data_IF_977153318668
#
_entry.id   IF_977153318668
#
_cell.length_a   1.000
_cell.length_b   1.000
_cell.length_c   1.000
_cell.angle_alpha   90.00
_cell.angle_beta   90.00
_cell.angle_gamma   90.00
#
_symmetry.space_group_name_H-M   'P 1'
#
loop_
_entity.id
_entity.type
_entity.pdbx_description
1 polymer ?
#
# COMPACT_ATOMS: atom_id res chain seq x y z
N UNK A 1 7.46 8.23 -13.75
CA UNK A 1 7.23 6.49 -14.04
C UNK A 1 6.08 6.75 -15.53
N UNK A 2 6.77 6.61 -16.66
CA UNK A 2 5.68 6.97 -18.00
C UNK A 2 4.27 5.59 -17.94
N UNK A 3 4.80 4.24 -17.27
CA UNK A 3 3.98 3.24 -17.10
C UNK A 3 2.53 3.15 -15.94
N UNK A 4 2.54 4.24 -15.21
CA UNK A 4 1.90 4.52 -13.87
C UNK A 4 0.15 3.89 -13.91
N UNK A 5 0.03 4.17 -14.95
CA UNK A 5 -1.08 3.53 -15.63
C UNK A 5 -1.57 2.15 -15.88
N UNK A 6 -0.65 1.40 -16.86
CA UNK A 6 -0.71 -0.23 -16.30
C UNK A 6 -0.25 -0.88 -14.97
N UNK A 7 0.08 -0.06 -14.09
CA UNK A 7 0.58 -0.68 -12.89
C UNK A 7 -0.71 -0.42 -12.08
N UNK A 8 -1.15 0.25 -12.18
CA UNK A 8 -2.54 1.03 -11.11
C UNK A 8 -3.64 -0.53 -11.02
N UNK A 9 -3.77 -1.13 -11.82
CA UNK A 9 -4.69 -2.76 -12.02
C UNK A 9 -3.87 -3.64 -11.37
N UNK A 10 -2.48 -4.11 -11.39
CA UNK A 10 -1.72 -4.97 -11.04
C UNK A 10 -1.98 -4.65 -9.46
N UNK A 11 -1.38 -3.62 -8.85
CA UNK A 11 -1.84 -3.06 -7.69
C UNK A 11 -2.42 -2.92 -6.70
N UNK A 12 -4.04 -2.75 -7.26
CA UNK A 12 -5.43 -2.93 -6.69
C UNK A 12 -5.48 -4.04 -6.53
N UNK A 13 -5.11 -4.76 -7.73
CA UNK A 13 -5.65 -6.64 -7.45
C UNK A 13 -4.90 -6.64 -5.67
N UNK A 14 -3.52 -6.83 -5.79
CA UNK A 14 -2.50 -6.87 -5.00
C UNK A 14 -3.20 -6.39 -3.77
N UNK A 15 -3.87 -4.97 -3.52
CA UNK A 15 -4.43 -4.69 -2.56
C UNK A 15 -5.87 -5.13 -1.97
N UNK A 16 -6.72 -5.74 -3.01
CA UNK A 16 -7.77 -6.13 -2.53
C UNK A 16 -7.75 -7.36 -2.30
N UNK A 17 -6.92 -8.19 -2.65
CA UNK A 17 -6.76 -9.93 -2.25
C UNK A 17 -6.01 -9.63 -0.61
N UNK A 18 -5.29 -8.92 -0.60
CA UNK A 18 -5.00 -8.76 1.33
C UNK A 18 -5.88 -7.69 1.99
N UNK A 19 -7.53 -7.49 1.34
CA UNK A 19 -8.20 -6.84 2.03
C UNK A 19 -7.71 -5.36 2.35
N UNK A 20 -6.63 -4.78 2.27
CA UNK A 20 -6.27 -3.00 2.20
C UNK A 20 -7.19 -2.25 1.90
N UNK A 21 -7.41 -1.21 3.11
CA UNK A 21 -8.24 0.00 2.65
C UNK A 21 -7.32 1.22 2.51
N UNK A 22 -7.75 2.25 1.94
CA UNK A 22 -7.25 3.26 1.20
C UNK A 22 -6.83 3.46 0.27
N UNK A 23 -5.57 4.68 0.09
CA UNK A 23 -5.52 4.85 -1.20
C UNK A 23 -4.11 5.37 -1.43
N UNK A 24 -3.50 4.81 -2.80
CA UNK A 24 -2.08 5.00 -3.39
C UNK A 24 -2.61 5.71 -4.77
N UNK A 25 -1.65 6.85 -4.80
CA UNK A 25 -1.56 7.68 -5.83
C UNK A 25 -0.12 7.11 -6.41
N UNK A 26 -0.24 6.82 -7.53
CA UNK A 26 0.81 6.73 -8.83
C UNK A 26 1.09 8.10 -9.61
N UNK A 27 2.46 8.22 -9.93
CA UNK A 27 2.49 9.68 -10.17
C UNK A 27 3.61 9.58 -11.36
N UNK A 28 3.90 10.47 -12.07
CA UNK A 28 5.34 10.58 -12.93
C UNK A 28 6.36 10.86 -11.77
N UNK A 29 5.96 11.59 -10.78
CA UNK A 29 7.14 12.16 -9.57
C UNK A 29 7.36 11.01 -8.82
N UNK A 30 6.92 9.64 -8.56
CA UNK A 30 6.42 8.82 -8.01
C UNK A 30 5.82 8.38 -7.38
N UNK A 31 5.12 7.63 -6.29
CA UNK A 31 4.32 7.09 -5.27
C UNK A 31 3.94 7.79 -4.15
N UNK A 32 2.93 8.05 -3.89
CA UNK A 32 2.36 8.86 -2.39
C UNK A 32 1.20 7.92 -1.88
N UNK A 33 0.94 7.58 -0.75
CA UNK A 33 -0.73 6.80 -0.57
C UNK A 33 -0.56 7.11 1.27
N UNK A 34 -1.74 6.55 1.43
CA UNK A 34 -2.44 6.19 2.82
C UNK A 34 -3.04 4.97 2.89
N UNK A 35 -2.58 3.54 3.48
CA UNK A 35 -3.27 2.30 3.61
C UNK A 35 -3.15 1.61 5.03
N UNK A 36 -4.38 1.22 4.81
CA UNK A 36 -4.58 0.45 6.27
C UNK A 36 -5.06 -1.39 5.98
N UNK A 37 -4.47 -1.78 7.05
CA UNK A 37 -4.96 -3.74 7.26
C UNK A 37 -3.92 -4.03 8.15
N UNK A 38 -3.84 -5.16 8.32
CA UNK A 38 -3.02 -6.17 9.06
C UNK A 38 -1.72 -5.94 8.92
N UNK A 39 -0.87 -6.30 10.00
CA UNK A 39 1.04 -5.83 9.63
C UNK A 39 1.06 -6.41 8.58
N UNK A 40 0.81 -7.88 8.00
CA UNK A 40 1.21 -8.54 7.17
C UNK A 40 0.11 -8.51 5.81
N UNK A 41 -0.70 -7.80 5.76
CA UNK A 41 -1.40 -7.63 4.75
C UNK A 41 -0.60 -6.53 4.04
N UNK A 42 -0.27 -5.37 5.04
CA UNK A 42 0.03 -4.49 4.26
C UNK A 42 1.86 -4.25 4.03
N UNK A 43 2.83 -5.91 4.88
CA UNK A 43 4.17 -6.15 4.08
C UNK A 43 3.75 -6.55 2.62
N UNK A 44 2.93 -7.81 2.52
CA UNK A 44 2.91 -8.03 0.95
C UNK A 44 2.40 -6.85 -0.02
N UNK A 45 1.93 -6.21 0.49
CA UNK A 45 1.79 -4.42 -0.47
C UNK A 45 3.34 -4.10 -0.63
N UNK A 46 3.69 -3.94 0.89
CA UNK A 46 5.06 -2.83 0.56
C UNK A 46 5.86 -4.11 -0.31
N UNK A 47 6.18 -5.06 -0.13
CA UNK A 47 7.07 -6.33 -0.87
C UNK A 47 6.54 -6.12 -2.32
N UNK A 48 5.58 -6.12 -2.69
CA UNK A 48 4.74 -5.72 -4.21
C UNK A 48 5.68 -4.93 -4.56
N UNK A 49 5.33 -3.29 -3.88
CA UNK A 49 6.17 -2.46 -4.83
C UNK A 49 7.42 -2.49 -4.90
N UNK A 50 8.26 -3.16 -3.45
CA UNK A 50 9.92 -2.85 -3.68
C UNK A 50 10.73 -3.83 -4.77
N UNK A 51 9.33 -4.83 -5.00
CA UNK A 51 10.16 -5.57 -6.20
C UNK A 51 10.08 -4.85 -7.74
N UNK A 52 9.62 -3.73 -7.68
CA UNK A 52 10.14 -2.67 -9.01
C UNK A 52 11.38 -1.94 -8.34
N UNK A 53 12.53 -1.84 -8.85
CA UNK A 53 13.29 -1.20 -8.40
C UNK A 53 13.77 -0.21 -8.48
N UNK A 54 12.23 1.32 -8.43
CA UNK A 54 12.17 1.94 -8.75
C UNK A 54 11.88 2.48 -7.35
N UNK A 55 11.01 2.01 -6.34
CA UNK A 55 10.76 1.53 -5.08
C UNK A 55 11.12 1.22 -4.09
N UNK A 56 12.27 0.17 -4.28
CA UNK A 56 13.10 -0.43 -3.51
C UNK A 56 13.24 0.41 -2.13
N UNK A 57 13.69 1.53 -1.79
CA UNK A 57 13.46 2.39 -0.97
C UNK A 57 12.51 2.94 -0.62
N UNK A 58 11.15 2.91 -0.31
CA UNK A 58 9.85 3.17 0.22
C UNK A 58 9.93 3.51 1.16
N UNK A 59 10.29 4.85 1.49
CA UNK A 59 9.96 5.33 3.24
C UNK A 59 8.32 5.05 3.35
N UNK A 60 8.45 4.30 4.15
CA UNK A 60 7.18 4.13 5.10
C UNK A 60 7.05 4.52 6.51
N UNK A 61 5.91 4.82 6.61
CA UNK A 61 5.40 5.51 7.91
C UNK A 61 4.34 5.04 8.70
N UNK A 62 5.14 4.33 10.00
CA UNK A 62 3.28 3.11 10.30
C UNK A 62 2.79 3.43 11.92
N UNK A 63 1.85 3.60 11.70
CA UNK A 63 1.00 3.81 13.79
C UNK A 63 0.56 2.78 13.52
N UNK A 64 -0.04 2.20 14.89
CA UNK A 64 -0.48 0.80 15.48
C UNK A 64 -1.80 2.27 15.97
N UNK A 65 -3.47 1.39 15.25
CA UNK A 65 -4.26 1.59 15.42
C UNK A 65 -5.18 0.64 16.57
N UNK A 66 -5.59 1.09 17.70
CA UNK A 66 -6.08 -0.18 19.28
C UNK A 66 -7.71 0.63 19.00
N UNK A 67 -8.60 -0.87 18.22
CA UNK A 67 -9.65 -0.93 18.11
C UNK A 67 -10.20 -0.96 19.76
N UNK A 68 -10.67 -0.04 20.48
CA UNK A 68 -11.02 -0.52 21.94
C UNK A 68 -12.76 -0.41 22.23
N UNK A 69 -12.88 -2.36 21.62
CA UNK A 69 -14.76 -2.45 21.69
C UNK A 69 -15.09 -2.33 23.53
N UNK A 70 -14.63 -1.35 23.96
CA UNK A 70 -16.12 -1.16 25.39
C UNK A 70 -17.25 -1.37 25.07
N UNK A 71 -17.91 -2.70 25.43
CA UNK A 71 -18.95 -2.97 25.15
C UNK A 71 -19.52 -2.08 26.72
N UNK A 72 -20.74 -0.82 27.23
CA UNK A 72 -21.15 -1.00 28.07
C UNK A 72 -22.35 -1.44 28.19
#
# INVERSE_FOLDING_TARGET
>A
MSDFREKQEPLLEVCQKNAIKGTIHLSLEGINGTIAGTASDIEMVINYLCNDSRFFDLETKQSLVIICLLRG
#
